data_IF_545514433085
#
_entry.id   IF_545514433085
#
_cell.length_a   1.000
_cell.length_b   1.000
_cell.length_c   1.000
_cell.angle_alpha   90.00
_cell.angle_beta   90.00
_cell.angle_gamma   90.00
#
_symmetry.space_group_name_H-M   'P 1'
#
loop_
_entity.id
_entity.type
_entity.pdbx_description
1 polymer ?
#
# COMPACT_ATOMS: atom_id res chain seq x y z
N UNK A 1 17.57 9.55 2.83
CA UNK A 1 17.22 7.80 2.74
C UNK A 1 15.76 7.82 3.49
N UNK A 2 15.11 7.07 3.15
CA UNK A 2 13.62 6.55 3.96
C UNK A 2 13.42 5.31 4.33
N UNK A 3 13.37 4.87 5.27
CA UNK A 3 13.15 3.35 5.86
C UNK A 3 11.69 2.86 5.53
N UNK A 4 11.28 1.75 4.83
CA UNK A 4 9.88 1.85 4.74
C UNK A 4 9.71 0.31 4.62
N UNK A 5 8.13 -0.27 5.88
CA UNK A 5 8.62 -1.55 6.02
C UNK A 5 6.81 -2.21 5.33
N UNK A 6 6.97 -3.20 5.55
CA UNK A 6 5.90 -4.02 4.80
C UNK A 6 5.15 -4.94 5.91
N UNK A 7 3.91 -4.52 6.35
CA UNK A 7 3.32 -5.72 7.12
C UNK A 7 3.01 -6.42 6.47
N UNK A 8 3.19 -7.83 6.07
CA UNK A 8 2.55 -9.00 5.86
C UNK A 8 1.72 -9.89 6.67
N UNK A 9 0.31 -9.84 6.80
CA UNK A 9 -0.44 -10.30 7.69
C UNK A 9 -1.46 -11.12 7.02
N UNK A 10 -1.83 -11.89 7.39
CA UNK A 10 -3.57 -13.21 7.29
C UNK A 10 -4.31 -12.28 8.31
N UNK A 11 -5.21 -11.68 6.97
CA UNK A 11 -6.25 -11.07 7.97
C UNK A 11 -7.29 -12.37 8.40
N UNK A 12 -8.10 -12.05 9.59
CA UNK A 12 -9.28 -13.21 9.92
C UNK A 12 -10.31 -11.91 9.44
N UNK A 13 -11.17 -13.16 8.39
CA UNK A 13 -12.02 -12.32 8.15
C UNK A 13 -13.15 -12.30 8.80
N UNK A 14 -13.56 -10.63 8.98
CA UNK A 14 -14.44 -9.94 9.63
C UNK A 14 -14.43 -10.25 11.22
N UNK A 15 -13.35 -10.33 11.89
CA UNK A 15 -12.60 -10.13 13.07
C UNK A 15 -12.29 -8.86 13.04
N UNK A 16 -12.84 -7.69 13.19
CA UNK A 16 -11.82 -6.19 12.89
C UNK A 16 -11.11 -5.82 14.23
N UNK A 17 -11.58 -6.27 15.19
CA UNK A 17 -10.94 -5.67 16.70
C UNK A 17 -9.79 -6.72 17.02
N UNK A 18 -9.37 -7.74 16.71
CA UNK A 18 -8.83 -9.17 16.26
C UNK A 18 -7.47 -8.24 15.55
N UNK A 19 -7.67 -8.24 14.21
CA UNK A 19 -6.65 -7.99 12.69
C UNK A 19 -6.11 -6.43 13.81
N UNK A 20 -6.92 -5.66 14.37
CA UNK A 20 -6.01 -4.29 14.50
C UNK A 20 -4.89 -4.91 15.52
N UNK A 21 -5.71 -5.20 16.43
CA UNK A 21 -4.96 -6.30 17.67
C UNK A 21 -3.44 -6.61 17.05
N UNK A 22 -3.72 -7.19 16.81
CA UNK A 22 -2.59 -8.05 15.65
C UNK A 22 -1.86 -7.45 14.80
N UNK A 23 -2.12 -6.22 13.72
CA UNK A 23 -1.69 -5.87 12.91
C UNK A 23 -0.45 -4.90 14.21
N UNK A 24 -1.46 -4.22 14.67
CA UNK A 24 -0.84 -2.96 16.18
C UNK A 24 0.39 -3.66 16.90
N UNK A 25 0.37 -5.20 17.12
CA UNK A 25 1.60 -5.65 17.98
C UNK A 25 2.42 -6.14 16.91
N UNK A 26 2.47 -6.37 16.11
CA UNK A 26 3.60 -6.90 14.76
C UNK A 26 4.13 -5.52 14.67
N UNK A 27 3.51 -4.22 14.50
CA UNK A 27 4.03 -3.40 13.89
C UNK A 27 5.12 -2.69 15.44
N UNK A 28 4.69 -3.01 16.62
CA UNK A 28 5.20 -2.74 17.64
C UNK A 28 6.40 -3.60 18.22
N UNK A 29 6.48 -4.92 17.51
CA UNK A 29 7.13 -5.70 17.93
C UNK A 29 8.50 -5.79 16.68
N UNK A 30 8.07 -4.91 15.48
CA UNK A 30 9.08 -4.41 14.81
C UNK A 30 10.20 -3.82 14.81
N UNK A 31 9.63 -2.80 15.86
CA UNK A 31 10.14 -1.43 16.22
C UNK A 31 10.36 -0.53 15.03
N UNK A 32 9.66 -0.05 14.62
CA UNK A 32 10.25 1.00 13.29
C UNK A 32 11.20 1.89 13.78
N UNK A 33 12.06 2.98 13.08
CA UNK A 33 12.71 3.63 12.97
C UNK A 33 11.83 4.99 12.70
N UNK A 34 11.51 5.40 14.32
CA UNK A 34 11.05 6.94 13.67
C UNK A 34 11.22 7.56 12.52
N UNK A 35 10.00 8.26 11.81
CA UNK A 35 10.20 8.67 10.05
C UNK A 35 9.91 7.69 9.29
N UNK A 36 10.07 6.05 9.77
CA UNK A 36 9.66 5.70 8.66
C UNK A 36 8.38 4.99 8.19
N UNK A 37 8.04 5.00 7.17
CA UNK A 37 6.82 4.67 6.47
C UNK A 37 6.57 3.41 6.66
N UNK A 38 5.12 3.02 7.10
CA UNK A 38 4.44 1.73 7.51
C UNK A 38 3.69 1.05 6.76
N UNK A 39 3.28 -0.09 5.88
CA UNK A 39 1.87 -0.22 4.81
C UNK A 39 1.60 -1.54 5.33
N UNK A 40 -0.28 -1.77 5.28
CA UNK A 40 -0.91 -2.80 5.60
C UNK A 40 -1.44 -3.16 4.15
N UNK A 41 -1.82 -4.46 4.09
CA UNK A 41 -2.21 -5.04 3.00
C UNK A 41 -3.95 -4.46 2.73
N UNK A 42 -4.29 -4.59 1.61
CA UNK A 42 -5.77 -4.13 1.18
C UNK A 42 -6.61 -4.61 2.22
N UNK A 43 -7.52 -4.27 2.54
CA UNK A 43 -8.39 -4.76 4.16
C UNK A 43 -8.47 -5.81 5.31
N UNK A 44 -6.82 -4.77 5.36
CA UNK A 44 -6.30 -6.00 6.83
C UNK A 44 -6.89 -6.00 8.01
N UNK A 45 -7.68 -5.29 8.13
CA UNK A 45 -9.04 -4.74 8.88
C UNK A 45 -9.80 -5.81 9.34
N UNK A 46 -10.55 -5.44 7.78
CA UNK A 46 -11.72 -7.39 7.84
C UNK A 46 -11.63 -7.95 7.10
N UNK A 47 -10.19 -8.46 6.54
CA UNK A 47 -10.00 -9.30 5.11
C UNK A 47 -10.88 -8.92 4.13
N UNK A 48 -10.52 -9.82 2.94
CA UNK A 48 -10.99 -9.89 2.02
C UNK A 48 -11.94 -9.71 1.45
N UNK A 49 -12.74 -8.64 1.00
CA UNK A 49 -14.38 -8.68 0.88
C UNK A 49 -15.51 -9.15 1.96
N UNK A 50 -15.59 -8.17 3.15
CA UNK A 50 -16.21 -8.71 4.01
C UNK A 50 -17.62 -9.12 3.76
N UNK A 51 -18.37 -9.84 4.26
CA UNK A 51 -19.82 -9.95 3.66
C UNK A 51 -20.92 -8.82 3.84
N UNK A 52 -20.49 -8.13 5.01
CA UNK A 52 -21.53 -7.49 5.52
C UNK A 52 -20.43 -5.66 5.55
N UNK A 53 -20.47 -4.91 4.26
CA UNK A 53 -20.04 -4.01 3.86
C UNK A 53 -20.31 -2.57 4.80
N UNK A 54 -21.25 -2.89 5.74
CA UNK A 54 -22.11 -1.72 6.41
C UNK A 54 -21.07 -1.41 7.97
N UNK A 55 -21.32 -3.20 8.41
CA UNK A 55 -20.27 -3.33 9.59
C UNK A 55 -18.74 -2.84 9.05
N UNK A 56 -18.38 -3.49 8.40
CA UNK A 56 -16.77 -3.04 7.56
C UNK A 56 -16.47 -1.47 7.45
N UNK A 57 -17.32 -0.75 6.71
CA UNK A 57 -16.37 0.11 6.22
C UNK A 57 -16.47 1.00 7.44
N UNK A 58 -15.92 2.77 7.13
CA UNK A 58 -15.65 3.25 8.16
C UNK A 58 -15.84 4.61 7.26
N UNK A 59 -16.49 5.87 8.20
CA UNK A 59 -16.14 7.14 7.85
C UNK A 59 -14.76 7.66 7.63
N UNK A 60 -13.93 7.76 6.90
CA UNK A 60 -12.49 8.51 6.87
C UNK A 60 -12.46 9.80 6.67
N UNK A 61 -13.53 10.26 6.24
CA UNK A 61 -13.35 11.45 5.86
C UNK A 61 -13.90 12.69 7.11
N UNK A 62 -14.40 11.96 7.72
CA UNK A 62 -14.63 12.54 9.14
C UNK A 62 -14.02 12.45 10.91
N UNK A 63 -13.30 13.21 10.66
CA UNK A 63 -12.63 13.10 12.41
C UNK A 63 -12.75 11.66 12.79
N UNK A 64 -11.40 10.65 12.16
CA UNK A 64 -11.20 9.27 12.69
C UNK A 64 -11.79 8.64 13.86
N UNK A 65 -13.57 8.67 13.54
CA UNK A 65 -14.23 8.04 14.58
C UNK A 65 -14.81 6.38 14.59
N UNK A 66 -13.93 5.93 13.49
CA UNK A 66 -14.12 4.43 13.38
C UNK A 66 -12.48 4.07 13.88
N UNK A 67 -12.92 2.58 14.07
CA UNK A 67 -11.83 1.70 14.72
C UNK A 67 -10.65 1.28 14.12
N UNK A 68 -11.09 1.58 12.84
CA UNK A 68 -9.46 1.73 12.22
C UNK A 68 -9.00 2.71 11.93
N UNK A 69 -9.53 3.73 11.54
CA UNK A 69 -8.95 5.27 11.44
C UNK A 69 -8.14 5.55 12.79
N UNK A 70 -9.00 5.16 14.19
CA UNK A 70 -7.85 5.60 15.25
C UNK A 70 -6.83 4.49 15.64
N UNK A 71 -6.79 3.46 15.55
CA UNK A 71 -5.84 2.27 15.63
C UNK A 71 -5.07 3.02 14.74
N UNK A 72 -5.08 3.13 13.67
CA UNK A 72 -4.05 3.28 12.69
C UNK A 72 -3.45 4.73 12.97
N UNK A 73 -3.89 5.64 13.56
CA UNK A 73 -3.51 6.97 14.19
C UNK A 73 -2.81 6.63 15.60
N UNK A 74 -3.30 6.04 16.37
CA UNK A 74 -2.43 5.45 17.40
C UNK A 74 -1.27 4.80 17.24
N UNK A 75 -1.12 4.04 16.10
CA UNK A 75 0.30 3.41 15.79
C UNK A 75 1.17 4.14 15.56
N UNK A 76 0.68 5.38 14.55
CA UNK A 76 1.58 6.58 14.13
C UNK A 76 2.15 7.56 15.23
N UNK A 77 1.51 7.87 16.27
CA UNK A 77 2.27 8.23 17.49
C UNK A 77 2.82 7.15 18.43
N UNK A 78 2.53 6.38 18.38
CA UNK A 78 3.12 5.49 19.55
C UNK A 78 4.81 5.07 18.66
N UNK A 79 4.99 4.80 17.33
CA UNK A 79 6.19 4.19 16.42
C UNK A 79 6.64 5.50 15.93
N UNK A 80 6.14 6.89 15.98
CA UNK A 80 6.42 8.09 15.47
C UNK A 80 6.85 8.07 14.01
N UNK A 81 5.63 7.07 13.20
CA UNK A 81 6.01 6.91 11.88
C UNK A 81 4.81 6.92 10.70
N UNK A 82 4.93 6.97 9.89
CA UNK A 82 3.30 7.44 9.12
C UNK A 82 2.94 6.07 9.03
N UNK A 83 1.62 5.71 8.95
CA UNK A 83 1.16 4.45 8.42
C UNK A 83 0.20 4.54 7.58
N UNK A 84 -0.03 3.82 6.53
CA UNK A 84 -0.60 3.51 5.45
C UNK A 84 -1.59 2.34 5.68
N UNK A 85 -2.57 2.51 5.61
CA UNK A 85 -3.42 1.22 6.42
C UNK A 85 -5.07 1.67 5.32
N UNK A 86 -5.12 -0.14 4.64
CA UNK A 86 -5.85 -0.06 3.56
C UNK A 86 -7.47 -0.93 4.02
N UNK A 87 -8.68 0.29 4.02
CA UNK A 87 -10.12 -0.35 4.69
C UNK A 87 -11.06 -0.09 3.63
N UNK A 88 -12.20 0.06 4.52
CA UNK A 88 -13.33 0.40 3.38
C UNK A 88 -14.19 1.58 3.65
N UNK A 89 -14.11 2.50 3.08
CA UNK A 89 -14.10 3.85 3.37
C UNK A 89 -16.04 4.22 2.57
N UNK A 90 -17.23 4.48 3.88
CA UNK A 90 -18.40 4.62 3.49
C UNK A 90 -18.32 6.10 2.91
N UNK A 91 -18.76 6.82 1.92
CA UNK A 91 -19.18 7.52 0.97
C UNK A 91 -21.01 8.12 1.07
N UNK A 92 -21.50 8.96 0.71
CA UNK A 92 -22.88 9.26 0.45
C UNK A 92 -23.57 8.39 -0.96
N UNK A 93 -22.17 7.75 -1.75
CA UNK A 93 -22.56 7.51 -2.97
C UNK A 93 -22.13 5.95 -3.21
N UNK A 94 -21.52 5.40 -2.25
CA UNK A 94 -21.13 4.03 -1.67
C UNK A 94 -20.32 3.50 -1.07
N UNK A 95 -20.04 2.39 -1.04
CA UNK A 95 -18.52 2.33 -0.80
C UNK A 95 -17.15 1.91 -1.46
N UNK A 96 -16.34 2.01 -0.96
CA UNK A 96 -14.64 2.27 -1.68
C UNK A 96 -13.96 1.49 -0.90
N UNK A 97 -13.04 0.60 -1.70
CA UNK A 97 -12.01 0.58 -1.18
C UNK A 97 -10.84 1.28 -1.20
N UNK A 98 -10.00 1.19 -0.30
CA UNK A 98 -10.08 2.89 0.38
C UNK A 98 -8.57 2.27 1.18
N UNK A 99 -7.08 3.03 0.69
CA UNK A 99 -6.00 3.59 1.49
C UNK A 99 -6.39 4.88 2.18
N UNK A 100 -5.65 5.02 3.59
CA UNK A 100 -5.87 6.11 4.52
C UNK A 100 -4.31 6.29 5.01
N UNK A 101 -3.90 7.30 4.67
CA UNK A 101 -2.59 7.66 5.52
C UNK A 101 -2.58 8.56 7.21
N UNK A 102 -2.01 7.94 7.83
CA UNK A 102 -2.07 8.91 9.05
C UNK A 102 -0.33 9.23 9.61
N UNK A 103 -0.38 10.28 9.84
CA UNK A 103 1.23 10.82 10.22
C UNK A 103 1.08 11.18 11.92
N UNK A 104 2.37 10.66 12.11
CA UNK A 104 2.19 11.11 13.85
C UNK A 104 1.59 12.61 14.13
N UNK A 105 1.49 12.57 15.44
CA UNK A 105 0.71 14.08 16.67
C UNK A 105 -0.33 14.56 15.24
N UNK A 106 -0.71 13.48 14.02
CA UNK A 106 -1.89 14.53 13.38
C UNK A 106 -3.20 13.33 13.34
N UNK A 107 -4.17 14.06 14.40
CA UNK A 107 -5.57 13.12 14.82
C UNK A 107 -6.59 13.03 13.65
N UNK A 108 -6.36 13.36 12.11
CA UNK A 108 -7.10 13.17 11.23
C UNK A 108 -6.52 12.26 9.60
N UNK A 109 -6.98 12.19 9.29
CA UNK A 109 -6.91 11.16 7.90
C UNK A 109 -5.97 13.07 6.89
N UNK A 110 -3.88 12.16 6.89
CA UNK A 110 -3.30 12.97 5.48
C UNK A 110 -3.71 12.98 4.86
N UNK A 111 -3.75 12.07 3.70
CA UNK A 111 -4.25 11.63 2.62
C UNK A 111 -5.11 10.26 2.57
N UNK A 112 -5.92 10.21 1.35
CA UNK A 112 -6.72 9.00 1.36
C UNK A 112 -6.98 8.74 -0.64
N UNK A 113 -6.76 7.46 -0.80
CA UNK A 113 -6.60 7.03 -1.98
C UNK A 113 -8.21 6.14 -2.20
N UNK A 114 -8.84 6.01 -3.14
CA UNK A 114 -9.83 5.29 -3.58
C UNK A 114 -9.97 4.40 -5.09
N UNK A 115 -9.71 3.36 -4.89
CA UNK A 115 -9.33 2.26 -5.76
C UNK A 115 -9.84 2.38 -6.93
N UNK A 116 -9.25 2.47 -7.87
CA UNK A 116 -9.79 3.10 -9.69
C UNK A 116 -10.28 1.90 -10.32
N UNK A 117 -9.38 1.06 -10.64
CA UNK A 117 -9.72 -0.08 -11.05
C UNK A 117 -10.14 -1.49 -9.90
N UNK A 118 -11.43 -1.84 -9.94
CA UNK A 118 -11.76 -2.70 -9.27
C UNK A 118 -12.10 -4.20 -10.19
N UNK A 119 -11.38 -4.89 -9.37
CA UNK A 119 -11.44 -6.22 -9.90
C UNK A 119 -12.80 -6.68 -10.27
N UNK A 120 -13.43 -7.74 -11.07
CA UNK A 120 -14.61 -7.89 -11.51
C UNK A 120 -15.80 -8.27 -10.82
N UNK A 121 -15.24 -9.15 -9.45
CA UNK A 121 -16.33 -9.29 -8.37
C UNK A 121 -16.27 -8.26 -7.50
N UNK A 122 -15.48 -7.21 -7.52
CA UNK A 122 -15.62 -5.83 -6.24
C UNK A 122 -16.52 -4.94 -6.95
N UNK A 123 -17.07 -5.01 -8.09
CA UNK A 123 -17.94 -4.15 -8.91
C UNK A 123 -19.19 -4.35 -8.23
N UNK A 124 -19.00 -5.56 -7.78
CA UNK A 124 -20.87 -5.21 -7.45
C UNK A 124 -20.90 -4.58 -5.76
N UNK A 125 -19.76 -4.48 -4.84
CA UNK A 125 -19.99 -4.01 -3.77
C UNK A 125 -19.53 -2.57 -3.64
N UNK A 126 -18.20 -2.42 -4.67
CA UNK A 126 -17.55 -0.99 -4.39
C UNK A 126 -17.67 0.05 -5.73
N UNK A 127 -17.74 0.96 -5.03
CA UNK A 127 -17.32 2.14 -6.48
C UNK A 127 -16.22 1.95 -6.82
N UNK A 128 -15.63 2.62 -8.43
CA UNK A 128 -14.28 3.29 -8.66
C UNK A 128 -14.12 4.40 -8.07
N UNK A 129 -12.88 4.23 -7.84
CA UNK A 129 -12.41 6.04 -7.32
C UNK A 129 -11.88 6.71 -8.67
N UNK A 130 -12.43 8.08 -9.04
CA UNK A 130 -12.05 8.95 -10.10
C UNK A 130 -10.20 9.64 -10.02
N UNK A 131 -9.79 9.41 -8.79
CA UNK A 131 -8.20 10.70 -8.21
C UNK A 131 -7.13 9.80 -8.13
N UNK A 132 -6.15 9.89 -8.95
CA UNK A 132 -4.53 9.57 -7.94
C UNK A 132 -4.26 10.40 -7.27
N UNK A 133 -3.77 9.64 -6.48
CA UNK A 133 -3.12 9.85 -5.27
C UNK A 133 -1.95 9.86 -5.02
N UNK A 134 -1.07 11.23 -5.30
CA UNK A 134 -0.05 11.70 -5.39
C UNK A 134 0.50 12.73 -4.67
N UNK A 135 1.41 12.91 -3.83
CA UNK A 135 1.09 13.54 -2.02
C UNK A 135 3.01 13.60 -1.77
N UNK A 136 3.55 14.94 -1.44
CA UNK A 136 4.56 14.77 -1.02
C UNK A 136 4.58 14.16 0.86
N UNK A 137 5.68 13.49 0.86
CA UNK A 137 6.36 13.58 1.76
C UNK A 137 7.89 13.38 2.51
N UNK A 138 8.03 14.56 2.85
CA UNK A 138 9.56 15.27 3.31
C UNK A 138 9.89 15.61 1.78
N UNK A 139 11.19 14.74 0.84
CA UNK A 139 11.85 15.04 0.32
C UNK A 139 11.14 14.22 -1.09
N UNK A 140 10.42 13.08 -0.76
CA UNK A 140 9.62 12.09 -1.37
C UNK A 140 8.30 12.77 -2.07
N UNK A 141 8.23 11.81 -3.31
CA UNK A 141 6.77 12.47 -4.02
C UNK A 141 6.46 10.66 -4.54
N UNK A 142 5.09 10.45 -3.55
CA UNK A 142 4.66 8.93 -3.33
C UNK A 142 3.34 8.71 -4.22
N UNK A 143 3.21 8.05 -4.78
CA UNK A 143 1.31 7.14 -5.09
C UNK A 143 1.39 5.86 -4.63
N UNK A 144 0.08 6.52 -4.02
CA UNK A 144 -0.51 4.87 -3.69
C UNK A 144 -1.34 4.32 -4.84
N UNK A 145 -1.45 3.31 -4.47
CA UNK A 145 -2.15 1.86 -5.31
C UNK A 145 -3.02 0.87 -4.95
N UNK A 146 -3.83 0.11 -5.01
CA UNK A 146 -4.30 -0.73 -4.93
C UNK A 146 -3.94 -1.86 -5.53
N UNK A 147 -3.76 -2.79 -5.12
CA UNK A 147 -3.69 -4.30 -5.83
C UNK A 147 -4.29 -4.52 -7.23
N UNK A 148 -5.11 -4.52 -7.85
CA UNK A 148 -5.92 -4.78 -9.34
C UNK A 148 -5.47 -3.59 -10.02
N UNK A 149 -5.18 -2.20 -9.41
CA UNK A 149 -4.55 -1.54 -10.09
C UNK A 149 -3.54 -1.66 -10.88
N UNK A 150 -2.05 -2.77 -10.56
CA UNK A 150 -0.93 -3.07 -10.64
C UNK A 150 -1.18 -3.31 -12.33
N UNK A 151 -2.26 -4.07 -12.46
CA UNK A 151 -2.65 -4.31 -13.78
C UNK A 151 -2.86 -3.37 -14.83
N UNK A 152 -2.75 -2.27 -14.96
CA UNK A 152 -2.76 -1.35 -15.62
C UNK A 152 -1.54 0.11 -15.88
N UNK A 153 -0.57 -0.57 -16.34
CA UNK A 153 0.52 0.54 -16.60
C UNK A 153 0.08 2.13 -16.60
N UNK A 154 -0.83 2.79 -17.45
CA UNK A 154 -1.03 3.76 -17.69
C UNK A 154 -0.58 4.64 -16.40
N UNK A 155 -1.91 4.28 -15.09
CA UNK A 155 -1.85 4.98 -14.12
C UNK A 155 -0.49 5.24 -13.60
N UNK A 156 0.31 4.19 -13.26
CA UNK A 156 1.75 3.81 -12.85
C UNK A 156 2.80 5.38 -14.05
N UNK A 157 2.51 5.08 -15.07
CA UNK A 157 3.05 6.40 -15.64
C UNK A 157 2.93 7.30 -15.74
N UNK A 158 1.14 7.67 -15.48
CA UNK A 158 0.70 9.07 -15.06
C UNK A 158 1.51 9.68 -14.04
N UNK A 159 1.68 8.89 -12.61
CA UNK A 159 2.05 9.72 -11.45
C UNK A 159 3.78 10.27 -11.69
N UNK A 160 4.53 8.85 -12.35
CA UNK A 160 5.85 9.18 -12.53
C UNK A 160 5.98 10.42 -13.32
N UNK A 161 4.80 10.32 -14.60
CA UNK A 161 5.21 12.44 -14.99
C UNK A 161 4.85 13.07 -14.43
N UNK A 162 3.98 13.52 -12.87
CA UNK A 162 4.12 14.15 -12.05
C UNK A 162 5.20 13.89 -10.98
N UNK A 163 6.23 13.08 -11.27
CA UNK A 163 7.42 13.36 -10.78
C UNK A 163 7.62 12.24 -9.10
N UNK A 164 6.69 11.13 -9.62
CA UNK A 164 6.38 10.51 -8.37
C UNK A 164 8.38 9.60 -8.66
N UNK A 165 8.75 9.32 -7.34
CA UNK A 165 10.05 8.46 -6.81
C UNK A 165 9.90 7.18 -6.33
N UNK A 166 8.61 6.64 -5.38
CA UNK A 166 7.92 5.99 -4.61
C UNK A 166 6.71 5.70 -5.01
N UNK A 167 6.10 4.47 -5.65
CA UNK A 167 5.15 3.98 -5.42
C UNK A 167 4.93 3.41 -4.25
N UNK A 168 3.38 2.73 -3.72
CA UNK A 168 2.79 1.90 -2.52
C UNK A 168 1.88 1.24 -3.34
N UNK A 169 1.73 0.22 -3.05
CA UNK A 169 0.32 -0.76 -3.54
C UNK A 169 0.04 -1.42 -2.49
N UNK A 170 -1.12 -1.74 -2.13
CA UNK A 170 -1.35 -1.98 -0.95
C UNK A 170 -2.61 -3.09 -1.59
N UNK A 171 -1.64 -4.75 -1.37
CA UNK A 171 -2.51 -5.94 -1.96
C UNK A 171 -3.40 -7.08 -1.14
N UNK A 172 -4.25 -7.86 -1.60
CA UNK A 172 -4.82 -9.05 -1.43
C UNK A 172 -4.64 -9.84 -2.63
N UNK A 173 -3.51 -10.14 -3.11
CA UNK A 173 -3.34 -10.60 -4.30
C UNK A 173 -3.49 -12.41 -4.34
N UNK A 174 -3.91 -13.15 -4.64
CA UNK A 174 -4.29 -14.18 -4.88
C UNK A 174 -2.84 -14.98 -5.15
N UNK A 175 -2.73 -16.33 -3.90
CA UNK A 175 -1.33 -17.21 -4.74
C UNK A 175 -1.64 -17.65 -6.17
N UNK A 176 -2.61 -17.67 -6.57
CA UNK A 176 -2.90 -18.32 -8.30
C UNK A 176 -2.11 -17.56 -9.32
N UNK A 177 -2.08 -16.49 -8.90
CA UNK A 177 -0.93 -15.33 -10.09
C UNK A 177 -0.11 -14.54 -8.97
N UNK A 178 0.53 -15.33 -8.31
CA UNK A 178 1.98 -14.77 -7.56
C UNK A 178 3.05 -14.74 -8.76
N UNK A 179 3.08 -15.51 -9.93
CA UNK A 179 4.22 -14.90 -10.98
C UNK A 179 3.76 -14.14 -11.26
N UNK A 180 2.03 -13.01 -11.65
CA UNK A 180 2.06 -11.99 -11.96
C UNK A 180 2.14 -10.91 -11.02
N UNK A 181 2.58 -10.67 -9.86
CA UNK A 181 2.42 -10.08 -8.80
C UNK A 181 3.73 -9.62 -9.23
N UNK A 182 4.77 -10.62 -8.42
CA UNK A 182 6.21 -10.45 -9.15
C UNK A 182 7.09 -9.83 -10.02
N UNK A 183 6.40 -10.17 -11.52
CA UNK A 183 6.85 -10.10 -12.52
C UNK A 183 6.01 -8.45 -12.77
N UNK A 184 4.82 -7.88 -12.47
CA UNK A 184 4.27 -6.70 -12.56
C UNK A 184 4.91 -5.80 -12.05
N UNK A 185 5.00 -6.14 -10.78
CA UNK A 185 5.83 -5.15 -9.44
C UNK A 185 7.37 -4.47 -10.19
N UNK A 186 7.83 -5.84 -10.73
CA UNK A 186 9.55 -5.43 -10.98
C UNK A 186 9.25 -4.36 -12.49
N UNK A 187 8.27 -5.01 -13.47
CA UNK A 187 7.78 -4.27 -14.58
C UNK A 187 8.10 -2.77 -14.48
N UNK A 188 7.20 -2.30 -13.16
CA UNK A 188 6.21 -1.15 -12.82
C UNK A 188 7.94 -0.35 -12.50
N UNK A 189 8.50 -0.69 -11.61
CA UNK A 189 9.97 -0.41 -11.18
C UNK A 189 10.79 0.19 -12.10
N UNK A 190 11.17 -0.73 -13.10
CA UNK A 190 11.64 -0.84 -14.11
C UNK A 190 11.89 0.08 -15.40
N UNK A 191 10.36 0.51 -15.59
CA UNK A 191 9.52 1.50 -16.47
C UNK A 191 9.71 2.50 -16.57
N UNK A 192 9.12 2.90 -15.06
CA UNK A 192 9.18 3.76 -14.66
C UNK A 192 10.57 4.88 -13.95
N UNK A 193 11.63 3.25 -13.71
CA UNK A 193 12.65 4.21 -12.69
C UNK A 193 12.49 4.97 -11.54
N UNK A 194 11.11 4.05 -10.73
CA UNK A 194 11.32 4.34 -9.01
C UNK A 194 11.28 3.31 -8.34
N UNK A 195 10.89 3.38 -7.17
CA UNK A 195 10.98 1.95 -5.89
C UNK A 195 9.27 2.04 -6.01
N UNK A 196 9.43 0.97 -6.04
CA UNK A 196 7.90 0.27 -5.70
C UNK A 196 8.52 -0.88 -4.17
N UNK A 197 7.15 -0.37 -3.51
CA UNK A 197 7.00 -0.92 -1.98
C UNK A 197 5.46 -1.22 -2.13
N UNK A 198 5.68 -2.47 -2.02
CA UNK A 198 4.12 -2.87 -2.38
C UNK A 198 3.85 -4.44 -1.03
N UNK A 199 3.21 -3.87 -0.16
CA UNK A 199 3.04 -5.14 0.84
C UNK A 199 1.29 -6.21 0.41
N UNK A 200 1.45 -7.10 0.65
CA UNK A 200 0.02 -8.18 -0.06
C UNK A 200 0.32 -8.70 1.26
N UNK A 201 -1.78 -9.38 1.60
CA UNK A 201 -1.55 -10.50 2.67
C UNK A 201 -1.41 -11.80 2.29
N UNK A 202 -0.70 -12.42 3.47
CA UNK A 202 -0.86 -14.07 3.67
C UNK A 202 -2.12 -15.10 3.77
N UNK A 203 -1.65 -15.70 2.92
CA UNK A 203 -2.62 -16.62 4.29
C UNK A 203 -1.62 -18.28 4.23
N UNK A 204 -1.57 -18.08 5.77
CA UNK A 204 -0.52 -19.01 6.18
C UNK A 204 -1.06 -20.41 6.25
N UNK A 205 -2.36 -20.78 5.52
CA UNK A 205 -2.96 -22.04 4.95
C UNK A 205 -4.05 -22.04 3.92
N UNK A 206 -2.65 -22.57 2.90
CA UNK A 206 -3.67 -23.26 1.85
C UNK A 206 -5.64 -23.49 2.05
N UNK A 207 -5.82 -23.68 2.97
CA UNK A 207 -6.91 -23.93 3.36
C UNK A 207 -8.57 -23.37 2.52
N UNK A 208 -7.62 -21.63 2.52
CA UNK A 208 -8.80 -20.91 2.46
C UNK A 208 -9.20 -21.00 1.32
N UNK A 209 -10.70 -20.94 0.74
CA UNK A 209 -11.15 -21.16 -0.82
C UNK A 209 -10.40 -19.99 -1.35
N UNK A 210 -9.98 -18.56 -0.99
CA UNK A 210 -8.92 -18.16 -2.00
C UNK A 210 -7.61 -17.65 -0.83
N UNK A 211 -6.36 -18.53 -1.45
CA UNK A 211 -5.10 -18.41 -0.58
C UNK A 211 -4.50 -17.00 -1.33
N UNK A 212 -4.57 -16.03 -0.30
CA UNK A 212 -3.23 -14.91 -0.72
C UNK A 212 -1.86 -15.23 -1.14
N UNK A 213 -0.76 -14.30 -1.67
CA UNK A 213 0.06 -14.90 -2.33
C UNK A 213 1.52 -14.59 -1.28
N UNK A 214 1.06 -13.79 -0.11
CA UNK A 214 2.42 -13.25 0.52
C UNK A 214 2.88 -12.37 -0.44
N UNK A 215 4.21 -13.05 -0.30
CA UNK A 215 5.40 -12.43 -1.40
C UNK A 215 5.14 -10.81 -1.94
N UNK A 216 5.75 -10.22 -0.25
CA UNK A 216 5.74 -8.80 -0.13
C UNK A 216 6.71 -8.79 -0.69
N UNK A 217 7.24 -7.33 -1.12
CA UNK A 217 8.42 -6.78 -2.21
C UNK A 217 8.50 -5.45 -2.12
N UNK A 218 9.74 -5.07 -1.64
CA UNK A 218 10.30 -4.00 -2.07
C UNK A 218 11.76 -3.77 -2.97
N UNK A 219 11.50 -3.09 -4.18
CA UNK A 219 11.93 -3.17 -5.20
C UNK A 219 12.53 -1.95 -5.73
N UNK A 220 14.13 -1.81 -6.25
CA UNK A 220 14.44 -0.67 -6.71
C UNK A 220 14.44 -0.38 -8.19
N UNK A 221 14.63 1.28 -8.32
CA UNK A 221 14.62 1.98 -10.08
C UNK A 221 14.57 0.70 -11.34
N UNK A 222 16.31 0.00 -10.63
CA UNK A 222 16.73 -1.15 -11.47
C UNK A 222 16.27 -2.19 -11.70
N UNK A 223 14.77 -2.32 -10.79
CA UNK A 223 14.33 -3.87 -10.96
C UNK A 223 14.69 -4.60 -9.78
N UNK A 224 16.08 -4.35 -9.52
CA UNK A 224 16.38 -5.45 -7.86
C UNK A 224 15.74 -5.06 -6.76
N UNK A 225 15.22 -6.57 -6.09
CA UNK A 225 14.79 -6.95 -4.94
C UNK A 225 15.81 -6.51 -3.66
N UNK A 226 15.01 -5.28 -3.16
CA UNK A 226 15.70 -5.15 -1.97
C UNK A 226 15.11 -6.03 -0.69
N UNK A 227 13.83 -5.94 -0.32
CA UNK A 227 13.60 -7.04 0.36
C UNK A 227 12.30 -7.79 0.10
N UNK A 228 12.05 -9.15 0.46
CA UNK A 228 10.95 -9.87 0.07
C UNK A 228 10.82 -10.88 1.01
N UNK A 229 9.26 -11.13 1.16
CA UNK A 229 8.53 -11.33 2.15
C UNK A 229 7.91 -12.90 2.07
N UNK A 230 8.05 -14.12 2.75
CA UNK A 230 7.17 -15.27 2.16
C UNK A 230 6.22 -15.56 1.88
N UNK A 231 6.05 -16.82 1.24
CA UNK A 231 4.51 -16.93 0.76
C UNK A 231 3.48 -17.60 1.37
N UNK A 232 3.99 -18.03 2.36
CA UNK A 232 2.45 -18.33 3.47
C UNK A 232 2.86 -18.50 5.47
N UNK A 233 3.57 -17.18 5.29
CA UNK A 233 4.01 -16.91 6.90
C UNK A 233 4.00 -15.46 6.86
N UNK A 234 3.18 -14.91 8.08
CA UNK A 234 3.14 -13.57 8.48
C UNK A 234 4.94 -13.26 8.76
N UNK A 235 4.77 -11.84 8.40
CA UNK A 235 6.29 -11.32 8.79
C UNK A 235 6.13 -9.30 8.40
N UNK A 236 7.38 -8.90 9.13
CA UNK A 236 7.81 -7.87 8.82
C UNK A 236 8.97 -7.54 8.41
N UNK A 237 8.39 -7.29 6.83
CA UNK A 237 10.25 -7.11 5.82
C UNK A 237 10.25 -5.48 5.96
N UNK A 238 11.59 -5.16 5.90
CA UNK A 238 11.82 -3.89 5.40
C UNK A 238 12.72 -3.25 4.45
N UNK A 239 13.11 -2.13 4.04
CA UNK A 239 14.50 -2.02 3.24
C UNK A 239 14.89 -0.21 3.33
N UNK A 240 15.77 -0.04 2.95
CA UNK A 240 16.04 1.45 2.86
C UNK A 240 16.08 2.13 1.69
N UNK A 241 15.63 3.38 1.77
CA UNK A 241 15.53 3.88 0.22
C UNK A 241 16.03 4.88 -0.08
N UNK A 242 16.61 4.92 -1.24
CA UNK A 242 17.67 6.53 -1.37
C UNK A 242 17.45 7.46 -2.40
N UNK A 243 16.74 7.99 -2.39
CA UNK A 243 16.12 9.36 -3.47
C UNK A 243 17.36 9.80 -4.29
N UNK A 244 18.25 9.78 -4.03
CA UNK A 244 19.65 10.16 -4.81
C UNK A 244 20.20 8.84 -5.49
N UNK A 245 20.16 8.06 -5.50
CA UNK A 245 20.41 6.35 -5.98
C UNK A 245 19.25 6.53 -7.03
N UNK A 246 18.08 6.81 -6.98
CA UNK A 246 17.45 6.78 -7.80
C UNK A 246 17.51 8.12 -9.03
N UNK A 247 17.43 9.05 -8.58
CA UNK A 247 18.14 10.02 -9.38
C UNK A 247 19.32 10.16 -10.32
N UNK A 248 20.18 9.64 -9.73
CA UNK A 248 21.31 9.40 -10.31
C UNK A 248 21.34 8.04 -11.47
N UNK A 249 20.31 6.89 -11.38
CA UNK A 249 19.73 6.15 -11.82
C UNK A 249 19.21 6.47 -13.49
N UNK A 250 18.17 7.46 -13.03
CA UNK A 250 17.53 8.28 -13.79
C UNK A 250 18.63 9.19 -14.92
N UNK A 251 19.40 9.47 -14.18
CA UNK A 251 20.72 10.51 -15.15
C UNK A 251 21.75 9.50 -16.17
N UNK A 252 21.74 8.41 -15.46
CA UNK A 252 22.99 7.14 -16.11
C UNK A 252 22.17 6.59 -16.82
N UNK A 253 20.46 6.44 -17.15
CA UNK A 253 19.70 5.66 -17.54
C UNK A 253 18.61 6.63 -17.76
N UNK A 254 18.33 7.50 -19.45
CA UNK A 254 17.82 8.30 -19.11
C UNK A 254 16.12 7.68 -19.98
N UNK A 255 15.53 6.93 -19.61
CA UNK A 255 14.18 6.01 -20.37
C UNK A 255 12.89 7.51 -20.13
N UNK A 256 12.80 7.78 -19.58
CA UNK A 256 12.18 9.01 -18.96
C UNK A 256 12.45 10.11 -19.77
N UNK A 257 13.29 10.57 -20.33
CA UNK A 257 13.36 11.68 -20.82
C UNK A 257 12.59 12.02 -21.87
N UNK A 258 11.47 13.69 -21.96
CA UNK A 258 10.75 14.06 -22.70
C UNK A 258 9.52 13.46 -22.46
N UNK A 259 9.32 12.42 -21.52
CA UNK A 259 8.22 12.30 -20.59
C UNK A 259 8.00 12.63 -19.02
N UNK A 260 9.53 12.76 -18.45
CA UNK A 260 9.30 13.25 -16.95
C UNK A 260 9.46 14.28 -16.99
N UNK A 261 9.36 15.79 -16.51
CA UNK A 261 9.31 16.91 -16.87
C UNK A 261 11.00 17.26 -15.76
N UNK A 262 11.87 18.18 -16.51
CA UNK A 262 13.19 17.84 -15.75
C UNK A 262 13.85 18.14 -14.38
N UNK A 263 12.82 18.80 -14.02
CA UNK A 263 12.71 19.26 -12.47
C UNK A 263 12.69 18.04 -11.49
N UNK A 264 12.29 17.19 -12.30
CA UNK A 264 12.05 15.15 -11.39
C UNK A 264 12.92 14.23 -11.61
N UNK A 265 13.82 14.71 -12.61
CA UNK A 265 15.30 13.42 -13.08
C UNK A 265 16.42 13.97 -12.37
#
# INVERSE_FOLDING_TARGET
>A
MLKVYLVQFDSAKGNKTENLARAKKMILDAKPNAGSLVLLPEMFATGYVPADLDKAAEDFSSNCTGETARTLSEIADETNCTIMGAGITRASTGFYNHVSIYKPNEAQEFRGYNKMNLFFPEKESFKAGSEINLFKFNNWSIASFICYDLRFPEIFREVTKKGANLITIQAAWPAKRRAHWETLLRARAIENQVYIAAVNAVSESNAQKLPLAGTSLIISPNGDILAEGPTQSETVISAELDLQAERDYRKSFPVLEGIVPPEFL
#
